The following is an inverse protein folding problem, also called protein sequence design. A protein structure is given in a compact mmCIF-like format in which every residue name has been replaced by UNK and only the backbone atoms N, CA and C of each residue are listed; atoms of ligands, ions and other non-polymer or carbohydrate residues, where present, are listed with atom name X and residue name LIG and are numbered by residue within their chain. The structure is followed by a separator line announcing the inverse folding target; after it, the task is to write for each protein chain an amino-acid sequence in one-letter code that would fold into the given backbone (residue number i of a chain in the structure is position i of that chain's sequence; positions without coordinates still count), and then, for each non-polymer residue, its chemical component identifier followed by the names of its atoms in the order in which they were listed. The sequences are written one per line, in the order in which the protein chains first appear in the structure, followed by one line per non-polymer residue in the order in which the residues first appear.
data_IF_838476846765
#
_entry.id   IF_838476846765
#
_cell.length_a   1.000
_cell.length_b   1.000
_cell.length_c   1.000
_cell.angle_alpha   90.00
_cell.angle_beta   90.00
_cell.angle_gamma   90.00
#
_symmetry.space_group_name_H-M   'P 1'
#
loop_
_entity.id
_entity.type
_entity.pdbx_description
1 polymer ?
#
# COMPACT_ATOMS: atom_id res chain seq x y z
N UNK A 1 37.94 -3.37 -1.50
CA UNK A 1 37.37 -2.37 -1.21
C UNK A 1 35.74 -2.38 -1.54
N UNK A 2 34.79 -2.81 -0.42
CA UNK A 2 33.49 -2.82 -0.64
C UNK A 2 32.33 -1.60 -1.09
N UNK A 3 31.96 -1.61 -2.20
CA UNK A 3 31.38 -0.11 -2.40
C UNK A 3 30.19 -0.48 -2.00
N UNK A 4 29.72 0.37 -0.97
CA UNK A 4 28.37 0.56 -0.15
C UNK A 4 27.65 1.19 -1.43
N UNK A 5 26.35 0.22 -2.38
CA UNK A 5 25.77 0.92 -2.71
C UNK A 5 24.62 1.84 -2.14
N UNK A 6 24.52 3.14 -1.81
CA UNK A 6 23.26 3.74 -1.45
C UNK A 6 22.10 3.19 -1.99
N UNK A 7 21.42 2.87 -1.20
CA UNK A 7 19.56 2.39 -1.32
C UNK A 7 19.13 3.82 -1.43
N UNK A 8 18.94 4.11 -2.67
CA UNK A 8 17.73 5.00 -2.63
C UNK A 8 16.30 4.60 -2.36
N UNK A 9 16.36 5.17 -1.54
CA UNK A 9 14.96 5.36 -0.72
C UNK A 9 13.72 5.30 -1.68
N UNK A 10 12.98 4.16 -1.69
CA UNK A 10 11.97 4.33 -2.46
C UNK A 10 11.08 5.20 -1.77
N UNK A 11 10.54 6.29 -2.88
CA UNK A 11 9.37 7.07 -2.13
C UNK A 11 8.33 6.12 -1.64
N UNK A 12 8.04 6.73 -0.64
CA UNK A 12 6.89 6.49 0.75
C UNK A 12 5.71 7.13 -0.19
N UNK A 13 4.87 6.24 0.69
CA UNK A 13 3.09 6.67 0.01
C UNK A 13 3.09 7.80 0.72
N UNK A 14 2.03 8.24 -0.04
CA UNK A 14 1.68 9.79 0.74
C UNK A 14 0.46 9.26 2.01
N UNK A 15 0.37 10.04 3.12
CA UNK A 15 -0.95 10.17 3.95
C UNK A 15 -2.02 10.20 3.29
N UNK A 16 -2.51 11.05 2.41
CA UNK A 16 -3.34 10.82 1.09
C UNK A 16 -3.62 9.09 1.00
N UNK A 17 -2.42 8.38 0.04
CA UNK A 17 -2.33 6.96 -0.40
C UNK A 17 -2.85 5.83 0.74
N UNK A 18 -2.58 6.23 1.92
CA UNK A 18 -2.49 5.77 3.20
C UNK A 18 -3.96 5.64 3.98
N UNK A 19 -4.59 6.67 3.62
CA UNK A 19 -6.10 6.87 4.68
C UNK A 19 -7.12 6.25 3.12
N UNK A 20 -6.57 6.23 1.44
CA UNK A 20 -7.55 5.54 0.31
C UNK A 20 -7.82 4.26 0.67
N UNK A 21 -6.27 3.89 0.78
CA UNK A 21 -6.29 2.50 0.97
C UNK A 21 -6.97 1.86 2.65
N UNK A 22 -6.95 2.55 3.23
CA UNK A 22 -7.72 2.28 4.67
C UNK A 22 -8.96 1.99 4.36
N UNK A 23 -9.57 3.33 3.95
CA UNK A 23 -11.34 3.25 3.85
C UNK A 23 -11.22 1.99 2.63
N UNK A 24 -10.71 1.79 1.54
CA UNK A 24 -10.89 0.41 0.64
C UNK A 24 -11.14 -0.52 1.70
N UNK A 25 -10.41 -0.77 2.76
CA UNK A 25 -10.38 -1.74 3.55
C UNK A 25 -11.79 -2.02 4.57
N UNK A 26 -12.16 -0.64 5.39
CA UNK A 26 -13.13 -0.70 6.18
C UNK A 26 -14.45 -0.42 5.63
N UNK A 27 -14.51 -0.45 3.65
CA UNK A 27 -15.82 -0.59 3.35
C UNK A 27 -15.99 -2.35 3.16
N UNK A 28 -14.76 -2.95 3.10
CA UNK A 28 -15.05 -4.66 3.30
C UNK A 28 -16.06 -5.25 4.66
N UNK A 29 -16.34 -3.99 5.72
CA UNK A 29 -17.44 -4.49 6.81
C UNK A 29 -16.94 -5.48 7.48
N UNK A 30 -16.08 -5.77 7.39
CA UNK A 30 -15.31 -7.12 8.40
C UNK A 30 -15.15 -8.23 7.63
N UNK A 31 -15.65 -8.28 6.12
CA UNK A 31 -15.41 -9.56 5.52
C UNK A 31 -13.72 -9.60 4.76
N UNK A 32 -13.23 -11.20 4.97
CA UNK A 32 -11.86 -11.19 4.54
C UNK A 32 -11.86 -10.78 3.05
N UNK A 33 -10.73 -9.87 2.85
CA UNK A 33 -10.66 -8.93 1.69
C UNK A 33 -9.43 -9.43 0.84
N UNK A 34 -9.73 -9.60 -0.22
CA UNK A 34 -8.06 -10.08 -0.96
C UNK A 34 -7.38 -9.23 -2.01
N UNK A 35 -6.35 -8.84 -1.70
CA UNK A 35 -5.26 -7.94 -2.31
C UNK A 35 -5.47 -7.30 -3.69
N UNK A 36 -6.31 -8.50 -4.57
CA UNK A 36 -6.76 -7.70 -6.21
C UNK A 36 -8.04 -7.18 -5.94
N UNK A 37 -8.57 -7.49 -4.86
CA UNK A 37 -10.16 -6.96 -4.43
C UNK A 37 -10.24 -5.51 -4.00
N UNK A 38 -8.78 -5.18 -2.91
CA UNK A 38 -8.67 -3.81 -2.58
C UNK A 38 -7.99 -3.14 -4.08
N UNK A 39 -7.21 -3.54 -5.08
CA UNK A 39 -6.73 -2.67 -5.85
C UNK A 39 -7.75 -2.50 -6.67
N UNK A 40 -8.82 -3.18 -6.97
CA UNK A 40 -9.96 -3.20 -7.87
C UNK A 40 -11.08 -1.95 -6.94
N UNK A 41 -11.01 -1.75 -5.76
CA UNK A 41 -11.99 -0.85 -5.13
C UNK A 41 -11.24 0.60 -5.22
N UNK A 42 -9.68 0.81 -5.15
CA UNK A 42 -9.21 1.75 -5.22
C UNK A 42 -9.53 2.97 -6.15
N UNK A 43 -9.74 4.65 -6.73
CA UNK A 43 -10.35 4.81 -7.09
C UNK A 43 -8.95 5.59 -8.00
N UNK A 44 -7.92 4.70 -7.57
CA UNK A 44 -6.48 5.36 -8.53
C UNK A 44 -5.63 3.74 -8.30
N UNK A 45 -4.97 3.24 -9.39
CA UNK A 45 -3.87 2.26 -9.37
C UNK A 45 -3.04 2.91 -8.15
N UNK A 46 -2.93 2.35 -6.99
CA UNK A 46 -1.75 2.20 -6.10
C UNK A 46 -0.48 1.16 -6.70
N UNK A 47 0.60 1.26 -6.84
CA UNK A 47 1.45 0.18 -6.95
C UNK A 47 1.72 -0.58 -6.17
N UNK A 48 1.94 -2.04 -6.22
CA UNK A 48 1.81 -3.24 -5.70
C UNK A 48 2.88 -2.95 -4.91
N UNK A 49 4.09 -2.57 -4.44
CA UNK A 49 4.66 -2.56 -3.77
C UNK A 49 4.33 -1.73 -2.54
N UNK A 50 4.05 -0.47 -3.29
CA UNK A 50 3.40 0.67 -2.02
C UNK A 50 1.90 0.22 -1.60
N UNK A 51 1.23 -0.45 -2.19
CA UNK A 51 0.25 -0.86 -1.35
C UNK A 51 0.58 -2.04 -0.60
N UNK A 52 1.29 -2.83 -0.69
CA UNK A 52 1.93 -3.77 0.42
C UNK A 52 2.68 -3.54 1.72
N UNK A 53 3.77 -2.12 1.26
CA UNK A 53 3.98 -1.56 2.39
C UNK A 53 2.83 -0.76 3.16
N UNK A 54 1.74 -0.28 2.68
CA UNK A 54 0.73 0.63 3.58
C UNK A 54 -0.30 -0.36 4.04
N UNK A 55 -0.06 -2.24 3.44
CA UNK A 55 -1.31 -3.30 4.59
C UNK A 55 -0.25 -3.75 5.30
N UNK A 56 1.24 -3.94 5.20
CA UNK A 56 2.51 -4.14 6.27
C UNK A 56 1.95 -3.32 7.95
N UNK A 57 1.72 -2.02 7.18
CA UNK A 57 2.05 -0.92 8.37
C UNK A 57 0.48 -0.72 9.11
N UNK A 58 -0.77 -1.47 8.64
CA UNK A 58 -1.85 -1.24 9.02
C UNK A 58 -2.01 -2.31 9.52
N UNK A 59 -1.19 -3.86 9.66
CA UNK A 59 -1.32 -4.98 10.52
C UNK A 59 -0.98 -4.54 11.70
#
# INVERSE_FOLDING_TARGET
MKTMMVQRAMPSPTLNTVLMVENAIRSAKGSVITVPEIKRSLPKQVNHYTLMRILEYLE
#
